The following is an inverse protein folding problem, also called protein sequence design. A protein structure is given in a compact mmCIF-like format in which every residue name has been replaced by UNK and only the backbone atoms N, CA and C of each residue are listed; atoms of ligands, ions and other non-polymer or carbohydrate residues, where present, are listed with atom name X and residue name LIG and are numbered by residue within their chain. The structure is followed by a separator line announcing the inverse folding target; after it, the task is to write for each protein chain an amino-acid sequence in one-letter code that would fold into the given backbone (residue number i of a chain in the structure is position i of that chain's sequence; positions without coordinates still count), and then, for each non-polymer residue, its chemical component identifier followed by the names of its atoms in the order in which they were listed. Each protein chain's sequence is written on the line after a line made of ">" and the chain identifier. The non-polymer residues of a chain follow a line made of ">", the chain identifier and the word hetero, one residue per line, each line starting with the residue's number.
data_IF_162256422271
#
_entry.id   IF_162256422271
#
_cell.length_a   1.000
_cell.length_b   1.000
_cell.length_c   1.000
_cell.angle_alpha   90.00
_cell.angle_beta   90.00
_cell.angle_gamma   90.00
#
_symmetry.space_group_name_H-M   'P 1'
#
loop_
_entity.id
_entity.type
_entity.pdbx_description
1 polymer ?
#
# COMPACT_ATOMS: atom_id res chain seq x y z
N UNK A 1 39.95 43.34 -28.23
CA UNK A 1 38.62 44.48 -29.03
C UNK A 1 37.42 44.84 -28.32
N UNK A 2 37.59 45.32 -26.86
CA UNK A 2 37.18 46.62 -26.88
C UNK A 2 35.30 46.82 -26.99
N UNK A 3 34.84 47.00 -26.10
CA UNK A 3 34.26 48.70 -25.26
C UNK A 3 32.74 48.50 -26.53
N UNK A 4 32.01 49.33 -25.19
CA UNK A 4 31.40 49.67 -24.20
C UNK A 4 30.05 50.12 -24.28
N UNK A 5 30.01 50.41 -22.57
CA UNK A 5 29.66 51.15 -21.85
C UNK A 5 28.59 51.91 -22.40
N UNK A 6 27.05 52.68 -21.49
CA UNK A 6 26.69 53.56 -20.93
C UNK A 6 25.38 53.14 -20.76
N UNK A 7 25.45 53.29 -19.09
CA UNK A 7 24.75 54.03 -18.30
C UNK A 7 23.70 55.38 -18.51
N UNK A 8 22.59 55.61 -18.04
CA UNK A 8 21.91 56.89 -17.98
C UNK A 8 21.00 56.82 -16.69
N UNK A 9 20.73 57.64 -16.09
CA UNK A 9 20.73 57.35 -14.52
C UNK A 9 19.26 58.16 -14.07
N UNK A 10 18.86 57.92 -13.03
CA UNK A 10 17.79 58.66 -12.38
C UNK A 10 17.27 60.12 -12.80
N UNK A 11 15.70 60.21 -12.41
CA UNK A 11 15.59 61.66 -11.96
C UNK A 11 13.93 61.10 -10.60
N UNK A 12 14.29 61.69 -9.20
CA UNK A 12 13.71 61.70 -9.04
C UNK A 12 12.55 63.15 -8.58
N UNK A 13 11.09 62.91 -8.36
CA UNK A 13 10.51 64.07 -7.63
C UNK A 13 9.21 63.87 -7.25
N UNK A 14 8.67 63.85 -6.03
CA UNK A 14 8.58 64.51 -4.67
C UNK A 14 7.30 65.33 -4.90
N UNK A 15 6.74 65.15 -3.50
CA UNK A 15 5.33 65.58 -3.49
C UNK A 15 3.83 65.35 -3.77
N UNK A 16 3.02 65.91 -2.58
CA UNK A 16 2.69 66.72 -1.30
C UNK A 16 1.37 65.98 -0.67
N UNK A 17 1.52 65.47 0.72
CA UNK A 17 0.35 66.46 1.75
C UNK A 17 -0.56 66.31 1.29
N UNK A 18 -1.79 65.59 1.61
CA UNK A 18 -3.51 66.62 2.14
C UNK A 18 -3.40 65.42 3.50
N UNK A 19 -4.00 66.14 4.34
CA UNK A 19 -4.73 66.03 5.70
C UNK A 19 -5.86 66.32 5.91
N UNK A 20 -6.77 65.49 7.00
CA UNK A 20 -7.59 66.15 7.35
C UNK A 20 -9.19 65.88 7.46
N UNK A 21 -10.03 65.46 8.11
CA UNK A 21 -10.27 65.80 9.52
C UNK A 21 -11.85 65.08 9.57
N UNK A 22 -12.36 63.68 10.64
CA UNK A 22 -12.70 64.06 11.81
C UNK A 22 -14.25 64.70 11.73
N UNK A 23 -14.98 63.70 12.10
CA UNK A 23 -16.22 63.71 12.98
C UNK A 23 -17.33 63.41 12.61
N UNK A 24 -18.65 62.54 13.30
CA UNK A 24 -18.50 62.64 14.89
C UNK A 24 -19.81 61.62 15.14
N UNK A 25 -19.50 61.30 16.13
CA UNK A 25 -20.41 60.49 16.84
C UNK A 25 -21.99 60.57 17.15
N UNK A 26 -21.92 59.29 17.68
CA UNK A 26 -24.08 59.82 17.53
C UNK A 26 -24.50 58.03 17.40
N UNK A 27 -24.81 57.82 18.33
CA UNK A 27 -25.36 56.71 19.50
C UNK A 27 -27.13 55.99 18.59
N UNK A 28 -26.69 54.85 19.54
CA UNK A 28 -27.80 54.12 20.46
C UNK A 28 -27.94 52.75 19.61
N UNK A 29 -27.84 51.55 20.44
CA UNK A 29 -28.65 50.06 21.04
C UNK A 29 -29.54 50.03 19.99
N UNK A 30 -29.07 48.56 19.51
CA UNK A 30 -30.05 47.19 19.83
C UNK A 30 -29.33 46.22 18.91
N UNK A 31 -29.48 45.32 20.43
CA UNK A 31 -29.37 43.86 20.61
C UNK A 31 -29.42 43.44 19.45
N UNK A 32 -28.40 42.37 18.66
CA UNK A 32 -29.02 41.44 17.72
C UNK A 32 -27.18 40.61 17.87
N UNK A 33 -27.34 39.56 18.96
CA UNK A 33 -26.37 38.50 18.87
C UNK A 33 -26.28 38.01 17.22
N UNK A 34 -25.23 38.29 16.35
CA UNK A 34 -24.78 37.73 15.53
C UNK A 34 -23.98 37.08 16.03
N UNK A 35 -23.96 35.37 16.34
CA UNK A 35 -23.30 34.34 16.63
C UNK A 35 -22.23 34.54 15.35
N UNK A 36 -20.83 35.15 15.67
CA UNK A 36 -19.70 34.70 14.81
C UNK A 36 -19.37 33.05 15.04
N UNK A 37 -19.83 32.24 14.44
CA UNK A 37 -19.34 30.89 13.96
C UNK A 37 -17.91 30.84 13.24
N UNK A 38 -16.88 31.37 13.93
CA UNK A 38 -15.27 31.30 13.60
C UNK A 38 -15.87 29.58 13.42
N UNK A 39 -16.17 28.83 12.19
CA UNK A 39 -15.59 27.73 12.13
C UNK A 39 -14.16 28.50 11.82
N UNK A 40 -13.58 27.61 13.08
CA UNK A 40 -11.97 27.53 12.82
C UNK A 40 -11.99 26.37 11.32
N UNK A 41 -10.94 26.85 10.23
CA UNK A 41 -10.59 26.19 8.89
C UNK A 41 -9.67 25.56 9.66
N UNK A 42 -10.44 24.23 10.21
CA UNK A 42 -8.82 23.06 10.39
C UNK A 42 -7.82 22.66 9.46
N UNK A 43 -6.94 22.53 9.76
CA UNK A 43 -5.49 22.93 8.93
C UNK A 43 -6.35 21.37 8.40
N UNK A 44 -5.78 21.55 6.90
CA UNK A 44 -6.37 20.46 6.06
C UNK A 44 -4.94 19.10 6.30
N UNK A 45 -5.73 18.17 6.46
CA UNK A 45 -5.07 16.84 6.69
C UNK A 45 -4.03 16.86 5.95
N UNK A 46 -3.64 16.37 5.03
CA UNK A 46 -2.49 15.71 4.20
C UNK A 46 -2.05 14.53 3.92
N UNK A 47 -2.27 13.72 3.76
CA UNK A 47 -1.59 12.07 3.94
C UNK A 47 -1.12 11.78 2.21
N UNK A 48 0.41 11.66 2.39
CA UNK A 48 1.12 10.80 1.29
C UNK A 48 0.51 9.30 1.10
N UNK A 49 0.25 8.93 -0.27
CA UNK A 49 0.18 7.40 -0.41
C UNK A 49 1.15 6.95 -1.01
N UNK A 50 1.97 6.05 -0.58
CA UNK A 50 2.75 5.59 -1.46
C UNK A 50 2.27 4.18 -1.68
N UNK A 51 2.46 3.21 -3.55
CA UNK A 51 1.89 2.32 -3.39
C UNK A 51 2.91 1.74 -4.51
N UNK A 52 3.55 0.32 -4.36
CA UNK A 52 4.54 -0.16 -5.03
C UNK A 52 3.96 -0.47 -6.45
N UNK A 53 3.08 -0.87 -6.50
CA UNK A 53 2.18 -1.39 -7.93
C UNK A 53 0.41 -1.10 -7.89
N UNK A 54 -0.13 -0.83 -8.94
CA UNK A 54 -0.93 -0.70 -9.32
C UNK A 54 -1.97 -2.32 -9.57
N UNK A 55 -2.96 -2.88 -8.86
CA UNK A 55 -3.74 -3.83 -8.73
C UNK A 55 -4.55 -3.99 -8.06
N UNK A 56 -5.46 -4.71 -8.05
CA UNK A 56 -6.83 -4.75 -7.40
C UNK A 56 -6.75 -5.02 -6.43
N UNK A 57 -6.11 -5.75 -4.94
CA UNK A 57 -5.97 -5.90 -4.11
C UNK A 57 -5.62 -4.84 -3.40
N UNK A 58 -4.24 -4.13 -3.32
CA UNK A 58 -3.66 -2.72 -3.10
C UNK A 58 -4.93 -1.88 -3.01
N UNK A 59 -5.31 -1.61 -4.22
CA UNK A 59 -6.44 -0.88 -4.67
C UNK A 59 -7.48 -0.64 -3.47
N UNK A 60 -8.01 -1.60 -3.25
CA UNK A 60 -8.83 -2.22 -2.37
C UNK A 60 -8.41 -1.83 -1.04
N UNK A 61 -6.80 -2.06 -0.30
CA UNK A 61 -6.94 -1.62 1.34
C UNK A 61 -6.65 -0.17 1.23
N UNK A 62 -6.04 0.66 -0.21
CA UNK A 62 -6.37 1.98 -0.80
C UNK A 62 -8.11 2.20 0.03
N UNK A 63 -8.78 1.89 -0.91
CA UNK A 63 -10.21 2.21 -0.38
C UNK A 63 -11.05 1.88 0.87
N UNK A 64 -10.67 0.88 1.11
CA UNK A 64 -10.42 0.61 2.84
C UNK A 64 -10.29 1.67 3.92
N UNK A 65 -9.15 1.55 3.59
CA UNK A 65 -7.78 3.06 4.32
C UNK A 65 -8.87 4.65 4.29
N UNK A 66 -9.37 4.80 3.13
CA UNK A 66 -10.17 6.40 2.76
C UNK A 66 -11.52 5.94 3.69
N UNK A 67 -12.21 4.86 3.60
CA UNK A 67 -13.22 4.51 3.95
C UNK A 67 -13.23 5.07 5.72
N UNK A 68 -12.17 4.27 6.23
CA UNK A 68 -11.97 4.24 7.73
C UNK A 68 -11.58 5.76 8.02
N UNK A 69 -10.93 6.99 7.64
CA UNK A 69 -10.96 7.85 7.71
C UNK A 69 -12.56 8.28 7.60
N UNK A 70 -12.96 8.43 6.76
CA UNK A 70 -14.62 9.48 6.19
C UNK A 70 -15.47 8.87 7.51
N UNK A 71 -15.52 7.55 7.62
CA UNK A 71 -15.76 7.11 8.94
C UNK A 71 -16.08 7.69 10.64
N UNK A 72 -14.65 7.74 10.28
CA UNK A 72 -13.83 8.78 11.72
C UNK A 72 -14.38 10.12 11.55
N UNK A 73 -14.90 10.86 10.45
CA UNK A 73 -14.84 12.02 10.16
C UNK A 73 -13.73 13.14 10.16
N UNK A 74 -12.82 12.04 9.27
CA UNK A 74 -11.71 12.85 8.86
C UNK A 74 -11.32 13.36 7.34
N UNK A 75 -11.80 14.32 7.05
CA UNK A 75 -11.69 15.15 5.64
C UNK A 75 -9.96 15.23 5.79
N UNK A 76 -9.46 14.39 4.46
CA UNK A 76 -8.15 14.35 4.45
C UNK A 76 -7.79 14.88 2.72
N UNK A 77 -6.95 15.16 2.36
CA UNK A 77 -6.29 15.54 1.18
C UNK A 77 -5.16 14.13 0.64
N UNK A 78 -5.48 13.59 -0.02
CA UNK A 78 -4.70 12.39 -0.48
C UNK A 78 -3.71 12.78 -1.65
N UNK A 79 -2.45 12.94 -1.63
CA UNK A 79 -1.33 12.31 -2.89
C UNK A 79 -0.83 11.17 -3.11
N UNK A 80 -1.40 10.42 -3.99
CA UNK A 80 -1.20 9.21 -4.74
C UNK A 80 -0.60 9.00 -5.69
N UNK A 81 0.71 8.50 -5.00
CA UNK A 81 1.73 7.99 -6.00
C UNK A 81 2.11 6.33 -6.25
N UNK A 82 2.17 5.89 -7.22
CA UNK A 82 2.25 4.69 -7.54
C UNK A 82 3.96 4.62 -8.52
N UNK A 83 4.48 3.36 -7.71
CA UNK A 83 5.96 3.31 -7.98
C UNK A 83 5.86 2.37 -9.52
N UNK A 84 4.94 1.87 -9.81
CA UNK A 84 5.12 1.15 -11.06
C UNK A 84 6.27 -0.07 -11.06
N UNK A 85 6.23 -0.82 -9.62
CA UNK A 85 6.89 -1.73 -9.72
C UNK A 85 8.82 -1.42 -9.23
N UNK A 86 9.05 -0.17 -9.81
CA UNK A 86 10.20 0.35 -9.49
C UNK A 86 10.51 0.63 -8.06
N UNK A 87 11.67 0.30 -7.53
CA UNK A 87 11.88 0.74 -6.40
C UNK A 87 12.81 2.02 -6.07
N UNK A 88 13.60 2.92 -6.69
CA UNK A 88 14.03 3.92 -6.97
C UNK A 88 13.00 4.86 -7.25
N UNK A 89 11.53 4.90 -8.11
CA UNK A 89 10.61 5.55 -7.88
C UNK A 89 10.04 5.60 -6.61
N UNK A 90 9.87 4.11 -5.70
CA UNK A 90 9.39 4.31 -4.79
C UNK A 90 10.07 4.92 -3.61
N UNK A 91 11.50 4.76 -3.41
CA UNK A 91 12.15 5.58 -2.60
C UNK A 91 11.96 7.09 -2.79
N UNK A 92 12.13 7.38 -4.45
CA UNK A 92 11.84 9.11 -4.62
C UNK A 92 10.35 9.30 -4.46
N UNK A 93 8.93 8.76 -4.43
CA UNK A 93 7.86 8.82 -3.52
C UNK A 93 8.23 9.47 -2.37
N UNK A 94 8.67 8.21 -1.54
CA UNK A 94 8.87 8.33 -0.04
C UNK A 94 9.44 9.84 0.60
N UNK A 95 10.85 10.22 -0.68
CA UNK A 95 11.37 11.44 0.06
C UNK A 95 11.22 12.58 -0.20
N UNK A 96 9.90 12.62 -1.21
CA UNK A 96 9.03 13.51 -1.26
C UNK A 96 8.30 14.33 -0.80
N UNK A 97 7.90 13.28 0.29
CA UNK A 97 6.30 12.99 0.80
C UNK A 97 7.07 13.14 2.18
N UNK A 98 8.50 13.28 2.38
CA UNK A 98 9.04 13.87 3.77
C UNK A 98 9.69 15.01 3.62
N UNK A 99 10.09 15.40 2.33
CA UNK A 99 10.45 17.05 2.36
C UNK A 99 8.89 17.84 2.25
N UNK A 100 7.84 17.34 1.99
CA UNK A 100 6.74 18.05 1.53
C UNK A 100 5.73 17.96 3.01
N UNK A 101 6.35 17.36 3.84
CA UNK A 101 5.54 17.31 5.14
C UNK A 101 4.54 17.07 5.74
N UNK A 102 4.13 15.82 4.85
CA UNK A 102 2.91 15.20 5.11
C UNK A 102 2.62 14.81 6.43
N UNK A 103 0.96 14.88 7.14
CA UNK A 103 0.58 14.81 8.61
C UNK A 103 1.05 13.51 8.58
N UNK A 104 0.78 12.40 7.48
CA UNK A 104 0.95 10.43 7.81
C UNK A 104 1.65 10.19 6.32
N UNK A 105 2.14 9.21 6.18
CA UNK A 105 2.17 8.10 4.80
C UNK A 105 1.32 7.12 5.41
N UNK A 106 0.31 6.70 4.56
CA UNK A 106 -0.36 5.49 4.31
C UNK A 106 0.81 4.87 3.11
N UNK A 107 1.64 3.42 3.54
CA UNK A 107 2.35 2.98 2.47
C UNK A 107 1.64 1.43 2.47
N UNK A 108 1.47 0.90 0.83
CA UNK A 108 0.85 -0.09 0.61
C UNK A 108 1.88 -0.98 0.13
N UNK A 109 1.99 -1.68 0.57
CA UNK A 109 2.86 -2.84 0.49
C UNK A 109 4.44 -2.68 1.48
N UNK A 110 5.20 -3.95 1.69
CA UNK A 110 6.46 -4.00 1.88
C UNK A 110 7.46 -3.27 1.48
N UNK A 111 7.41 -3.40 0.03
CA UNK A 111 8.54 -2.22 -0.44
C UNK A 111 8.28 -0.70 -0.12
N UNK A 112 6.94 -0.71 0.06
CA UNK A 112 6.32 1.03 -0.02
C UNK A 112 6.78 1.03 1.38
N UNK A 113 6.54 0.59 2.69
CA UNK A 113 7.10 0.61 3.63
C UNK A 113 8.04 0.90 4.55
N UNK A 114 9.24 0.12 3.40
CA UNK A 114 10.57 0.05 3.93
C UNK A 114 10.88 1.54 3.13
N UNK A 115 10.94 1.86 2.37
CA UNK A 115 10.71 3.25 1.30
C UNK A 115 10.64 4.33 2.60
N UNK A 116 9.05 4.09 3.07
CA UNK A 116 8.62 5.11 3.79
C UNK A 116 9.47 5.57 4.78
N UNK A 117 9.97 4.20 5.79
CA UNK A 117 10.65 4.48 7.02
C UNK A 117 12.08 4.53 6.60
N UNK A 118 12.83 4.54 5.25
CA UNK A 118 14.06 5.26 5.42
C UNK A 118 13.77 6.40 4.84
N UNK A 119 12.68 7.23 4.19
CA UNK A 119 12.87 8.72 4.20
C UNK A 119 12.28 9.79 5.50
N UNK A 120 11.66 8.75 6.61
CA UNK A 120 11.62 10.02 7.59
C UNK A 120 11.36 8.96 8.97
N UNK A 121 11.93 9.67 10.07
CA UNK A 121 11.41 8.95 11.24
C UNK A 121 10.68 9.61 12.04
N UNK A 122 10.34 10.91 11.61
CA UNK A 122 9.54 11.75 12.13
C UNK A 122 7.64 11.75 12.07
N UNK A 123 8.00 11.90 10.70
CA UNK A 123 6.25 11.74 10.39
C UNK A 123 5.68 10.41 10.43
N UNK A 124 4.53 10.25 10.99
CA UNK A 124 4.02 9.15 11.57
C UNK A 124 3.67 7.92 10.18
N UNK A 125 3.51 6.84 9.89
CA UNK A 125 3.75 6.10 8.90
C UNK A 125 1.90 4.38 9.10
N UNK A 126 1.62 4.67 8.74
CA UNK A 126 0.65 3.72 8.60
C UNK A 126 1.00 2.51 7.42
N UNK A 127 1.53 1.33 7.67
CA UNK A 127 1.26 0.32 6.20
C UNK A 127 0.27 -0.54 6.65
N UNK A 128 0.09 -1.05 5.14
CA UNK A 128 -1.33 -2.03 4.94
C UNK A 128 -0.44 -3.12 4.14
N UNK A 129 -0.71 -4.20 3.70
CA UNK A 129 -0.21 -5.00 2.27
C UNK A 129 1.11 -5.92 2.78
N UNK A 130 1.50 -5.40 4.11
CA UNK A 130 3.14 -5.97 5.00
C UNK A 130 3.13 -7.06 5.17
N UNK A 131 3.67 -8.02 4.62
CA UNK A 131 3.28 -9.99 4.52
C UNK A 131 4.96 -10.02 5.88
N UNK A 132 5.70 -9.44 6.35
CA UNK A 132 6.72 -9.29 7.47
C UNK A 132 7.16 -8.59 8.07
N UNK A 133 6.44 -7.50 8.88
CA UNK A 133 7.12 -6.47 9.45
C UNK A 133 8.11 -6.46 10.28
N UNK A 134 8.12 -7.62 11.09
CA UNK A 134 9.34 -7.95 11.78
C UNK A 134 10.45 -8.03 11.21
N UNK A 135 10.48 -9.06 10.02
CA UNK A 135 11.50 -9.77 9.17
C UNK A 135 12.22 -8.76 8.55
N UNK A 136 11.60 -8.18 7.60
CA UNK A 136 11.12 -7.05 7.28
C UNK A 136 11.77 -5.58 7.81
N UNK A 137 12.04 -5.75 9.39
CA UNK A 137 12.55 -4.85 10.10
C UNK A 137 11.48 -3.19 10.22
N UNK A 138 10.68 -3.77 9.74
CA UNK A 138 9.84 -2.39 10.20
C UNK A 138 9.25 -1.64 11.53
N UNK A 139 8.81 -3.07 12.39
CA UNK A 139 8.85 -2.95 13.25
C UNK A 139 9.45 -4.32 14.26
N UNK A 140 9.51 -3.99 15.73
CA UNK A 140 10.38 -4.59 16.59
C UNK A 140 9.28 -5.61 16.84
N UNK A 141 8.09 -5.81 16.93
CA UNK A 141 7.46 -6.88 17.05
C UNK A 141 5.79 -6.37 16.83
N UNK A 142 5.45 -7.44 16.48
CA UNK A 142 3.91 -7.35 16.63
C UNK A 142 3.57 -5.99 17.23
N UNK A 143 3.47 -6.85 19.00
CA UNK A 143 2.57 -5.89 20.16
C UNK A 143 3.11 -5.00 20.16
N UNK A 144 4.33 -4.66 19.97
CA UNK A 144 5.18 -3.29 20.32
C UNK A 144 6.05 -2.67 19.20
N UNK A 145 5.20 -2.05 17.86
CA UNK A 145 6.06 -1.45 16.72
C UNK A 145 7.56 -0.96 17.02
N UNK A 146 7.43 -0.17 18.18
CA UNK A 146 8.17 0.82 18.42
C UNK A 146 8.45 2.06 17.42
N UNK A 147 9.12 3.38 17.28
CA UNK A 147 9.45 4.22 16.52
C UNK A 147 8.11 5.03 16.28
N UNK A 148 8.13 5.48 14.58
CA UNK A 148 7.35 5.87 14.12
C UNK A 148 6.21 5.25 13.26
N UNK A 149 6.09 3.87 12.77
CA UNK A 149 5.41 3.33 12.25
C UNK A 149 4.88 1.96 12.70
N UNK A 150 3.36 1.42 12.13
CA UNK A 150 2.60 0.71 12.71
C UNK A 150 1.76 0.56 11.20
N UNK A 151 0.57 -0.49 11.49
CA UNK A 151 -0.14 -0.79 10.34
C UNK A 151 -0.68 -2.22 10.76
N UNK A 152 -1.26 -2.43 9.66
CA UNK A 152 -1.42 -4.04 9.20
C UNK A 152 -1.10 -4.87 8.13
N UNK A 153 -1.23 -6.46 8.29
CA UNK A 153 -0.52 -7.11 7.71
C UNK A 153 -1.13 -7.76 6.62
N UNK A 154 -0.51 -8.44 5.21
CA UNK A 154 -1.86 -9.28 4.34
C UNK A 154 -1.19 -11.18 4.91
N UNK A 155 -0.70 -11.20 5.80
CA UNK A 155 -0.51 -12.86 6.34
C UNK A 155 -1.18 -12.75 7.31
N UNK A 156 -1.91 -14.80 6.62
CA UNK A 156 -2.50 -15.24 7.82
C UNK A 156 -1.43 -16.38 7.68
N UNK A 157 -1.52 -17.18 8.95
CA UNK A 157 -0.48 -18.28 9.41
C UNK A 157 -0.54 -19.55 8.82
N UNK A 158 -2.30 -19.87 8.86
CA UNK A 158 -2.99 -20.86 7.90
C UNK A 158 -3.01 -20.33 6.73
N UNK A 159 -2.80 -19.29 5.74
CA UNK A 159 -3.31 -19.21 4.27
C UNK A 159 -2.36 -20.40 3.58
N UNK A 160 -0.91 -20.46 3.76
CA UNK A 160 -0.20 -20.77 2.65
C UNK A 160 -0.45 -21.92 2.73
N UNK A 161 -0.35 -22.92 4.61
CA UNK A 161 -0.23 -24.25 4.87
C UNK A 161 -1.43 -24.61 4.20
N UNK A 162 -2.94 -24.08 4.23
CA UNK A 162 -3.97 -24.64 4.02
C UNK A 162 -3.87 -24.70 2.42
N UNK A 163 -3.96 -23.43 1.86
CA UNK A 163 -3.60 -24.03 0.30
C UNK A 163 -2.88 -25.15 -0.60
N UNK A 164 -1.53 -25.28 0.70
CA UNK A 164 -0.88 -26.67 -0.14
C UNK A 164 -1.31 -27.59 0.55
N UNK A 165 -1.69 -27.91 1.47
CA UNK A 165 -2.88 -28.87 1.60
C UNK A 165 -4.30 -29.15 0.95
N UNK A 166 -4.65 -28.25 0.23
CA UNK A 166 -5.76 -28.20 -0.50
C UNK A 166 -5.50 -28.90 -1.88
N UNK A 167 -4.33 -28.39 -2.19
CA UNK A 167 -3.86 -28.51 -3.12
C UNK A 167 -3.13 -30.07 -3.33
N UNK A 168 -2.42 -30.67 -2.50
CA UNK A 168 -2.01 -32.13 -1.91
C UNK A 168 -3.26 -33.14 -1.73
N UNK A 169 -4.81 -32.72 -1.44
CA UNK A 169 -5.23 -33.62 -1.05
C UNK A 169 -6.39 -33.92 -1.88
N UNK A 170 -6.81 -32.48 -2.44
CA UNK A 170 -7.74 -32.50 -3.95
C UNK A 170 -7.13 -32.60 -5.37
N UNK A 171 -5.93 -32.40 -5.59
CA UNK A 171 -5.78 -32.42 -6.80
C UNK A 171 -4.52 -33.39 -7.02
N UNK A 172 -4.10 -34.14 -7.47
CA UNK A 172 -3.16 -35.40 -7.94
C UNK A 172 -1.90 -34.59 -8.56
N UNK A 173 -1.15 -33.88 -7.89
CA UNK A 173 -0.05 -32.60 -8.49
C UNK A 173 1.11 -33.16 -7.60
N UNK A 174 2.17 -34.09 -8.23
CA UNK A 174 3.29 -34.07 -8.24
C UNK A 174 4.58 -33.04 -8.07
N UNK A 175 4.04 -31.97 -8.58
CA UNK A 175 4.92 -30.88 -8.43
C UNK A 175 4.52 -29.13 -8.79
N UNK A 176 4.13 -28.71 -7.66
CA UNK A 176 3.58 -27.29 -7.51
C UNK A 176 4.77 -26.44 -8.35
N UNK A 177 4.58 -25.41 -9.21
CA UNK A 177 4.77 -24.25 -9.43
C UNK A 177 4.77 -22.59 -8.85
N UNK A 178 5.85 -22.45 -8.91
CA UNK A 178 5.51 -20.86 -8.07
C UNK A 178 6.68 -19.67 -8.92
N UNK A 179 5.85 -18.43 -9.21
CA UNK A 179 6.56 -17.69 -10.31
C UNK A 179 6.38 -16.25 -8.91
N UNK A 180 7.96 -15.81 -8.80
CA UNK A 180 7.65 -14.76 -7.87
C UNK A 180 8.75 -13.68 -8.06
N UNK A 181 8.66 -12.61 -7.59
CA UNK A 181 10.27 -11.79 -7.61
C UNK A 181 10.88 -11.91 -6.50
N UNK A 182 12.34 -12.32 -6.66
CA UNK A 182 12.74 -12.37 -5.84
C UNK A 182 13.39 -11.16 -5.04
N UNK A 183 13.66 -9.88 -5.79
CA UNK A 183 14.04 -9.07 -5.74
C UNK A 183 12.70 -8.28 -4.17
N UNK A 184 11.93 -8.65 -4.13
CA UNK A 184 10.91 -8.59 -3.12
C UNK A 184 11.31 -9.29 -1.64
N UNK A 185 11.05 -8.75 -0.25
CA UNK A 185 11.14 -9.14 1.09
C UNK A 185 10.38 -10.21 1.34
N UNK A 186 8.66 -9.72 0.76
CA UNK A 186 7.44 -10.77 1.49
C UNK A 186 7.56 -11.30 0.66
N UNK A 187 7.84 -11.68 -1.06
CA UNK A 187 8.10 -12.87 -1.37
C UNK A 187 8.92 -14.10 -0.94
N UNK A 188 10.05 -13.63 -0.85
CA UNK A 188 11.06 -14.49 -0.25
C UNK A 188 10.60 -15.51 0.86
N UNK A 189 10.01 -14.24 1.98
CA UNK A 189 9.33 -15.27 2.97
C UNK A 189 8.05 -15.99 2.86
N UNK A 190 7.72 -15.73 1.96
CA UNK A 190 6.22 -16.83 1.53
C UNK A 190 6.78 -17.57 0.75
N UNK A 191 7.88 -18.01 -0.01
CA UNK A 191 8.34 -18.88 -0.38
C UNK A 191 9.05 -20.02 0.71
N UNK A 192 9.63 -19.72 1.52
CA UNK A 192 10.58 -19.83 2.58
C UNK A 192 8.71 -21.09 3.23
N UNK A 193 7.91 -19.97 3.25
CA UNK A 193 6.86 -21.01 4.13
C UNK A 193 6.13 -21.91 3.29
N UNK A 194 5.87 -21.56 2.00
CA UNK A 194 5.46 -22.76 0.65
C UNK A 194 6.35 -23.59 1.11
N UNK A 195 8.14 -23.37 1.24
CA UNK A 195 8.67 -24.97 0.99
C UNK A 195 8.55 -25.56 2.23
N UNK A 196 8.59 -25.18 3.68
CA UNK A 196 8.14 -25.64 4.90
C UNK A 196 6.56 -26.53 4.43
N UNK A 197 5.65 -25.93 4.40
CA UNK A 197 4.27 -26.45 3.69
C UNK A 197 4.82 -27.79 3.17
N UNK A 198 5.20 -27.67 1.84
CA UNK A 198 5.41 -28.57 1.11
C UNK A 198 6.42 -30.06 1.68
N UNK A 199 7.11 -29.38 2.54
CA UNK A 199 7.89 -30.28 3.22
C UNK A 199 7.14 -31.65 4.06
N UNK A 200 5.84 -31.33 4.38
CA UNK A 200 4.61 -32.34 4.76
C UNK A 200 4.81 -32.86 4.05
N UNK A 201 4.50 -33.10 2.60
CA UNK A 201 3.65 -33.54 1.35
C UNK A 201 4.84 -34.50 0.48
N UNK A 202 4.01 -35.41 -0.62
CA UNK A 202 5.09 -35.97 -1.18
C UNK A 202 5.56 -35.11 -2.84
N UNK A 203 4.66 -33.65 -2.65
CA UNK A 203 4.79 -32.60 -3.65
C UNK A 203 6.41 -31.95 -3.42
N UNK A 204 7.08 -31.90 -4.77
CA UNK A 204 8.04 -31.08 -5.02
C UNK A 204 7.85 -29.62 -5.22
N UNK A 205 8.62 -29.26 -5.12
CA UNK A 205 8.42 -27.27 -5.80
C UNK A 205 9.34 -26.71 -7.33
N UNK A 206 8.86 -26.34 -8.36
CA UNK A 206 9.09 -25.81 -9.08
C UNK A 206 9.36 -24.27 -8.91
N UNK A 207 10.31 -23.54 -9.29
CA UNK A 207 10.37 -22.20 -9.29
C UNK A 207 10.98 -21.57 -9.96
N UNK A 208 10.06 -20.34 -10.41
CA UNK A 208 10.89 -19.24 -11.28
C UNK A 208 10.76 -17.54 -11.16
N UNK A 209 11.65 -17.36 -11.33
CA UNK A 209 11.82 -15.81 -10.54
C UNK A 209 12.01 -15.22 -11.93
N UNK A 210 11.20 -13.79 -11.20
CA UNK A 210 11.07 -12.61 -12.37
C UNK A 210 11.58 -11.32 -11.83
N UNK A 211 12.19 -10.44 -12.19
CA UNK A 211 13.00 -9.10 -11.61
C UNK A 211 11.65 -7.93 -12.56
N UNK A 212 10.61 -8.12 -12.84
CA UNK A 212 9.45 -6.98 -12.76
C UNK A 212 8.35 -7.93 -14.14
N UNK A 213 7.04 -7.22 -14.09
CA UNK A 213 6.07 -7.80 -14.30
C UNK A 213 6.36 -8.03 -16.40
N UNK A 214 7.03 -7.39 -16.98
CA UNK A 214 7.33 -8.32 -18.26
C UNK A 214 7.85 -9.86 -18.33
N UNK A 215 8.48 -10.30 -17.16
CA UNK A 215 9.07 -11.50 -17.43
C UNK A 215 8.01 -12.37 -17.28
N UNK A 216 6.74 -12.17 -16.27
CA UNK A 216 5.78 -13.29 -15.52
C UNK A 216 5.16 -14.19 -16.67
N UNK A 217 5.20 -13.60 -18.17
CA UNK A 217 4.18 -14.44 -19.28
C UNK A 217 5.90 -15.55 -19.25
N UNK A 218 6.87 -15.31 -19.53
CA UNK A 218 8.11 -15.95 -19.86
C UNK A 218 8.03 -17.10 -18.60
N UNK A 219 8.08 -16.60 -17.42
CA UNK A 219 8.47 -17.84 -16.49
C UNK A 219 7.07 -18.86 -16.05
N UNK A 220 5.61 -17.95 -16.49
CA UNK A 220 4.73 -19.15 -16.38
C UNK A 220 4.89 -19.99 -17.58
N UNK A 221 5.26 -19.42 -18.95
CA UNK A 221 5.78 -20.90 -19.80
C UNK A 221 6.38 -21.64 -19.44
N UNK A 222 7.80 -21.14 -18.82
CA UNK A 222 8.74 -22.05 -18.24
C UNK A 222 8.27 -23.43 -16.99
N UNK A 223 7.40 -23.33 -16.55
CA UNK A 223 6.46 -24.43 -15.82
C UNK A 223 5.90 -25.54 -16.69
N UNK A 224 5.09 -24.66 -18.03
CA UNK A 224 4.90 -25.95 -18.82
C UNK A 224 5.33 -27.35 -18.75
N UNK A 225 4.69 -28.02 -18.29
CA UNK A 225 5.27 -29.26 -18.73
C UNK A 225 6.42 -29.88 -17.42
N UNK A 226 6.22 -28.92 -16.40
CA UNK A 226 7.25 -29.32 -15.41
C UNK A 226 6.36 -28.69 -13.80
N UNK A 227 5.50 -27.85 -14.09
CA UNK A 227 4.28 -27.83 -12.80
C UNK A 227 2.77 -28.52 -13.35
N UNK A 228 2.38 -29.36 -12.57
CA UNK A 228 0.97 -30.14 -12.48
C UNK A 228 0.11 -29.08 -11.78
N UNK A 229 0.24 -28.02 -10.67
CA UNK A 229 -0.32 -26.84 -10.92
C UNK A 229 0.74 -25.49 -10.20
N UNK A 230 0.15 -24.54 -10.48
CA UNK A 230 0.52 -23.05 -10.54
C UNK A 230 0.00 -22.44 -9.18
N UNK A 231 0.66 -22.04 -8.09
CA UNK A 231 0.52 -21.30 -7.04
C UNK A 231 0.99 -19.65 -6.87
N UNK A 232 0.56 -19.14 -6.98
CA UNK A 232 0.67 -17.24 -7.11
C UNK A 232 0.71 -16.91 -5.61
N UNK A 233 1.80 -16.40 -5.06
CA UNK A 233 1.59 -16.51 -3.75
C UNK A 233 0.93 -14.95 -3.55
N UNK A 234 0.90 -14.08 -2.36
CA UNK A 234 0.99 -12.12 -3.01
C UNK A 234 2.22 -11.26 -3.14
N UNK A 235 2.87 -11.53 -4.36
CA UNK A 235 3.99 -11.20 -5.11
C UNK A 235 3.11 -10.34 -6.21
N UNK A 236 3.80 -8.62 -5.68
CA UNK A 236 3.18 -7.60 -5.92
C UNK A 236 3.35 -7.79 -7.54
N UNK A 237 4.86 -7.74 -8.09
CA UNK A 237 4.91 -8.00 -9.59
C UNK A 237 4.25 -8.81 -10.38
N UNK A 238 4.24 -10.08 -9.62
CA UNK A 238 3.92 -11.44 -10.53
C UNK A 238 1.86 -11.13 -10.87
N UNK A 239 1.41 -10.56 -9.11
CA UNK A 239 -0.02 -10.21 -9.39
C UNK A 239 -0.33 -9.22 -10.36
N UNK A 240 -0.05 -7.95 -10.17
CA UNK A 240 0.55 -7.04 -11.24
C UNK A 240 -0.22 -7.46 -12.79
N UNK A 241 0.63 -8.45 -13.20
CA UNK A 241 0.71 -9.37 -14.45
C UNK A 241 -0.18 -10.37 -14.25
N UNK A 242 -1.18 -10.86 -13.88
CA UNK A 242 -1.37 -12.06 -13.14
C UNK A 242 -2.34 -12.96 -14.42
N UNK A 243 -3.45 -11.45 -15.53
CA UNK A 243 -3.50 -12.46 -16.26
C UNK A 243 -2.97 -13.28 -17.76
N UNK A 244 -1.48 -12.65 -17.63
CA UNK A 244 -0.17 -13.38 -18.41
C UNK A 244 -0.22 -14.88 -17.57
N UNK A 245 -0.40 -15.16 -16.16
CA UNK A 245 -0.32 -16.60 -15.45
C UNK A 245 -1.73 -16.83 -16.21
N UNK A 246 -3.19 -16.58 -16.10
CA UNK A 246 -3.96 -17.00 -15.93
C UNK A 246 -4.13 -17.46 -17.64
N UNK A 247 -3.86 -17.00 -18.57
CA UNK A 247 -3.36 -17.25 -20.08
C UNK A 247 -2.68 -18.12 -20.06
N UNK A 248 -1.36 -18.90 -19.81
CA UNK A 248 -0.54 -19.94 -20.02
C UNK A 248 -1.67 -21.03 -19.33
N UNK A 249 -1.84 -20.76 -18.06
CA UNK A 249 -2.90 -21.69 -17.18
C UNK A 249 -3.62 -22.41 -17.78
N UNK A 250 -4.91 -21.24 -18.04
CA UNK A 250 -5.93 -21.92 -18.99
C UNK A 250 -5.55 -22.67 -21.00
N UNK A 251 -4.16 -22.10 -21.55
CA UNK A 251 -4.22 -22.90 -22.74
C UNK A 251 -3.45 -24.10 -22.57
N UNK A 252 -3.46 -24.37 -21.42
CA UNK A 252 -1.93 -25.37 -21.01
C UNK A 252 -3.03 -26.50 -20.39
N UNK A 253 -4.14 -26.20 -19.49
CA UNK A 253 -4.92 -27.19 -18.51
C UNK A 253 -4.12 -27.39 -17.21
N UNK A 254 -3.19 -25.83 -16.67
CA UNK A 254 -2.90 -26.32 -15.14
C UNK A 254 -3.69 -25.52 -14.85
N UNK A 255 -4.07 -26.22 -13.22
CA UNK A 255 -4.85 -25.24 -12.29
C UNK A 255 -4.17 -24.43 -11.78
N UNK A 256 -4.56 -23.37 -11.54
CA UNK A 256 -3.88 -22.00 -10.73
C UNK A 256 -4.68 -21.51 -9.48
N UNK A 257 -4.10 -21.79 -8.64
CA UNK A 257 -4.06 -20.87 -7.39
C UNK A 257 -3.39 -19.62 -6.69
N UNK A 258 -3.98 -19.04 -6.05
CA UNK A 258 -3.45 -17.57 -6.07
C UNK A 258 -3.51 -17.35 -4.39
N UNK A 259 -2.85 -16.73 -4.06
CA UNK A 259 -2.91 -16.36 -2.25
C UNK A 259 -3.77 -15.11 -2.14
N UNK A 260 -4.77 -14.25 -3.05
CA UNK A 260 -5.78 -12.94 -2.62
C UNK A 260 -7.06 -13.85 -3.45
N UNK A 261 -8.02 -13.00 -2.58
CA UNK A 261 -9.48 -13.00 -2.91
C UNK A 261 -9.66 -12.63 -4.15
N UNK A 262 -8.92 -11.26 -4.83
CA UNK A 262 -9.34 -10.47 -5.89
C UNK A 262 -8.66 -11.44 -6.92
N UNK A 263 -7.62 -11.98 -7.00
CA UNK A 263 -7.12 -12.20 -8.12
C UNK A 263 -7.59 -13.97 -8.49
N UNK A 264 -8.78 -14.69 -7.72
CA UNK A 264 -9.42 -15.36 -7.78
C UNK A 264 -10.82 -14.97 -8.69
N UNK A 265 -11.43 -13.32 -8.57
CA UNK A 265 -12.45 -12.27 -9.41
C UNK A 265 -11.43 -12.83 -10.77
N UNK A 266 -10.38 -12.52 -11.03
CA UNK A 266 -9.90 -12.06 -12.21
C UNK A 266 -9.89 -13.78 -12.90
N UNK A 267 -9.48 -14.38 -12.16
CA UNK A 267 -9.31 -15.61 -12.83
C UNK A 267 -8.78 -17.43 -12.38
N UNK A 268 -8.23 -16.94 -11.36
CA UNK A 268 -7.86 -17.88 -10.57
C UNK A 268 -8.57 -18.80 -9.76
N UNK A 269 -7.90 -20.09 -9.90
CA UNK A 269 -8.68 -21.35 -9.81
C UNK A 269 -9.50 -21.09 -8.16
N UNK A 270 -8.71 -21.20 -7.29
CA UNK A 270 -8.40 -20.96 -5.44
C UNK A 270 -8.16 -20.12 -4.65
N UNK A 271 -8.33 -19.67 -3.41
CA UNK A 271 -7.50 -18.77 -2.72
C UNK A 271 -8.35 -19.28 -1.24
N UNK A 272 -7.18 -19.48 -0.56
CA UNK A 272 -7.75 -18.91 1.12
C UNK A 272 -7.02 -17.52 1.53
N UNK A 273 -7.76 -16.85 1.61
CA UNK A 273 -8.03 -15.46 2.08
C UNK A 273 -8.17 -14.57 2.72
N UNK A 274 -8.30 -13.46 2.68
CA UNK A 274 -8.73 -12.59 3.35
C UNK A 274 -9.64 -11.02 2.52
N UNK A 275 -10.25 -10.30 2.81
CA UNK A 275 -10.64 -8.85 2.04
C UNK A 275 -9.48 -8.06 2.25
N UNK A 276 -8.77 -7.83 1.40
CA UNK A 276 -7.82 -6.04 1.38
C UNK A 276 -8.64 -5.31 1.33
N UNK A 277 -9.51 -4.84 1.38
CA UNK A 277 -10.36 -3.77 1.70
C UNK A 277 -10.75 -3.82 3.01
N UNK A 278 -10.69 -4.79 4.23
CA UNK A 278 -10.68 -5.04 5.51
C UNK A 278 -9.60 -4.25 6.34
N UNK A 279 -8.29 -5.05 5.72
CA UNK A 279 -6.63 -4.71 6.10
C UNK A 279 -6.48 -3.21 6.27
N UNK A 280 -6.92 -2.32 4.94
CA UNK A 280 -7.23 -1.22 4.44
C UNK A 280 -8.19 -0.67 5.36
N UNK A 281 -8.85 -0.92 5.99
CA UNK A 281 -10.17 -0.50 6.42
C UNK A 281 -9.44 -0.57 8.67
N UNK A 282 -8.76 -1.21 8.67
CA UNK A 282 -8.34 -1.42 10.27
C UNK A 282 -6.98 -0.33 10.10
N UNK A 283 -6.28 -0.46 8.73
CA UNK A 283 -4.88 0.27 9.13
C UNK A 283 -5.35 2.14 8.95
N UNK A 284 -6.79 2.19 8.37
CA UNK A 284 -7.47 4.17 8.57
C UNK A 284 -7.87 4.01 9.95
N UNK A 285 -8.69 2.74 10.41
CA UNK A 285 -8.61 3.10 12.14
C UNK A 285 -7.62 3.71 12.92
N UNK A 286 -6.25 2.52 12.38
CA UNK A 286 -4.98 3.13 13.61
C UNK A 286 -4.80 5.01 12.82
N UNK A 287 -4.71 5.03 11.34
CA UNK A 287 -4.49 6.48 10.97
C UNK A 287 -5.22 7.44 11.91
N UNK A 288 -6.39 7.08 11.84
CA UNK A 288 -7.64 8.01 12.37
C UNK A 288 -7.18 8.33 14.10
N UNK A 289 -6.89 7.49 14.83
CA UNK A 289 -6.53 7.65 15.92
C UNK A 289 -4.90 8.24 16.62
N UNK A 290 -4.23 8.21 15.21
CA UNK A 290 -2.80 8.58 14.99
C UNK A 290 -3.41 10.16 15.15
N UNK A 291 -4.17 10.82 13.93
CA UNK A 291 -4.57 12.21 13.51
C UNK A 291 -5.28 12.33 14.47
N UNK A 292 -6.37 11.94 15.22
CA UNK A 292 -7.52 12.83 15.46
C UNK A 292 -7.06 12.50 17.43
N UNK A 293 -6.64 11.26 17.54
CA UNK A 293 -6.24 11.58 19.29
C UNK A 293 -5.29 11.65 19.79
N UNK A 294 -4.09 12.18 18.55
CA UNK A 294 -2.60 11.91 19.03
C UNK A 294 -2.20 11.05 19.13
N UNK A 295 -2.32 9.46 19.09
CA UNK A 295 -1.55 8.23 19.82
C UNK A 295 -0.50 8.32 18.41
N UNK A 296 0.84 7.73 19.29
CA UNK A 296 2.10 7.69 18.36
C UNK A 296 1.58 6.30 17.95
N UNK A 297 2.45 6.09 16.87
CA UNK A 297 2.24 4.22 16.14
C UNK A 297 2.88 3.32 16.84
N UNK A 298 3.53 3.51 17.62
CA UNK A 298 4.59 2.69 19.35
C UNK A 298 3.61 2.04 19.63
N UNK A 299 2.50 3.03 19.60
CA UNK A 299 1.07 2.36 20.88
C UNK A 299 0.40 1.38 20.12
N UNK A 300 0.91 1.29 19.29
CA UNK A 300 -0.65 0.65 18.31
C UNK A 300 -0.39 -0.37 17.64
N UNK A 301 -0.64 -2.07 18.46
CA UNK A 301 0.14 -2.89 18.20
C UNK A 301 -0.36 -3.65 16.58
N UNK A 302 0.52 -3.90 15.94
CA UNK A 302 0.58 -4.30 14.45
C UNK A 302 -0.70 -4.96 14.03
N UNK A 303 -1.70 -5.25 13.43
CA UNK A 303 -2.98 -6.04 13.28
C UNK A 303 -2.73 -7.33 12.37
N UNK A 304 -3.15 -8.37 12.23
CA UNK A 304 -3.10 -9.73 11.41
C UNK A 304 -4.81 -9.51 10.66
N UNK A 305 -4.87 -9.87 9.73
CA UNK A 305 -6.49 -10.28 8.92
C UNK A 305 -7.16 -11.32 10.02
N UNK A 306 -8.43 -11.22 10.14
CA UNK A 306 -9.02 -11.61 10.80
C UNK A 306 -9.93 -12.80 10.16
N UNK A 307 -10.37 -12.76 8.69
CA UNK A 307 -11.80 -13.62 8.28
C UNK A 307 -10.74 -14.34 7.24
N UNK A 308 -10.21 -15.19 7.31
CA UNK A 308 -9.64 -16.20 6.56
C UNK A 308 -10.50 -17.25 5.87
N UNK A 309 -10.55 -17.09 4.96
CA UNK A 309 -11.73 -17.97 3.95
C UNK A 309 -11.13 -18.60 2.75
N UNK A 310 -11.75 -20.09 2.30
CA UNK A 310 -11.39 -20.40 1.08
C UNK A 310 -12.20 -19.95 -0.31
N UNK A 311 -11.92 -19.77 -1.12
CA UNK A 311 -12.81 -18.72 -2.27
C UNK A 311 -12.60 -19.66 -3.52
N UNK A 312 -13.54 -20.62 -4.31
CA UNK A 312 -13.41 -21.05 -5.55
C UNK A 312 -14.29 -20.36 -6.76
N UNK A 313 -13.73 -20.38 -7.54
CA UNK A 313 -14.08 -19.81 -9.12
C UNK A 313 -14.69 -21.06 -9.37
N UNK A 314 -15.62 -20.65 -9.80
CA UNK A 314 -16.84 -22.64 -10.23
C UNK A 314 -16.11 -22.25 -11.48
N UNK A 315 -16.02 -21.07 -12.37
CA UNK A 315 -15.40 -21.13 -14.16
C UNK A 315 -14.01 -21.16 -14.10
N UNK A 316 -13.56 -21.32 -13.62
CA UNK A 316 -11.93 -21.86 -13.72
C UNK A 316 -11.91 -23.42 -13.13
N UNK A 317 -13.25 -23.81 -13.12
CA UNK A 317 -13.03 -25.61 -12.36
C UNK A 317 -13.70 -26.39 -13.45
N UNK A 318 -14.23 -25.64 -14.19
CA UNK A 318 -14.88 -25.99 -16.02
C UNK A 318 -13.92 -26.68 -16.99
#
# INVERSE_FOLDING_TARGET
>A
MLERIKSFKAIAAAGLIGTLLLSGCGSESTNGEAGSSDKEKGESINIGVTQIVEHPSLDAALEGFKKALEDSGIEANYDVQIAQGDQNNNQSIANNFAGDGVDLIFANSTPSALSALNATKDIPIVFTSVTDPVGAQLVKSMESPEGNITGTTDTHPDAIPSMVKFIDEQFEAETVGVIYNSGEQNSEVQIDKVKEALSGTDMNLAEATVSNSSEVKQAAESLVGKADAIYIITDNTVVSALESVIQVSNDNDIPLFVGELDSVKRGGFAAYGFDYEDIGYEAGEMAAKILKDGMKPSELPVQYPQNLKLVINKKAAE
#
